data_IF_838308133874
#
_entry.id   IF_838308133874
#
_cell.length_a   1.000
_cell.length_b   1.000
_cell.length_c   1.000
_cell.angle_alpha   90.00
_cell.angle_beta   90.00
_cell.angle_gamma   90.00
#
_symmetry.space_group_name_H-M   'P 1'
#
loop_
_entity.id
_entity.type
_entity.pdbx_description
1 polymer ?
#
# COMPACT_ATOMS: atom_id res chain seq x y z
N UNK A 1 5.69 16.89 -24.72
CA UNK A 1 6.37 16.73 -23.27
C UNK A 1 5.17 15.38 -22.92
N UNK A 2 5.14 14.14 -22.79
CA UNK A 2 4.32 13.10 -22.46
C UNK A 2 3.67 13.03 -21.20
N UNK A 3 2.47 13.54 -21.61
CA UNK A 3 1.37 13.24 -19.72
C UNK A 3 1.12 12.01 -19.73
N UNK A 4 1.53 10.96 -19.02
CA UNK A 4 1.68 10.08 -18.24
C UNK A 4 1.86 9.82 -16.77
N UNK A 5 0.85 9.42 -16.03
CA UNK A 5 1.17 8.86 -15.14
C UNK A 5 1.18 7.75 -14.85
N UNK A 6 2.88 6.68 -14.88
CA UNK A 6 2.85 5.07 -15.40
C UNK A 6 3.43 5.26 -13.85
N UNK A 7 2.89 3.96 -13.03
CA UNK A 7 3.48 3.24 -12.13
C UNK A 7 3.34 2.08 -12.34
N UNK A 8 5.22 0.99 -12.23
CA UNK A 8 5.58 -0.27 -12.71
C UNK A 8 5.93 -0.80 -11.39
N UNK A 9 5.43 -2.07 -10.54
CA UNK A 9 6.27 -2.83 -10.06
C UNK A 9 6.92 -3.82 -10.60
N UNK A 10 8.29 -3.93 -10.45
CA UNK A 10 9.07 -4.87 -10.75
C UNK A 10 9.92 -5.56 -9.69
N UNK A 11 8.83 -6.96 -10.00
CA UNK A 11 9.56 -8.34 -9.02
C UNK A 11 11.08 -9.10 -9.29
N UNK A 12 11.68 -9.49 -8.24
CA UNK A 12 12.66 -9.59 -8.77
C UNK A 12 12.70 -10.87 -7.66
N UNK A 13 13.60 -11.90 -7.41
CA UNK A 13 13.82 -13.06 -6.46
C UNK A 13 13.36 -12.64 -4.78
N UNK A 14 14.34 -11.88 -4.54
CA UNK A 14 13.88 -11.13 -3.18
C UNK A 14 13.68 -10.25 -2.93
N UNK A 15 12.84 -9.01 -3.51
CA UNK A 15 12.11 -8.14 -3.65
C UNK A 15 11.23 -7.48 -4.53
N UNK A 16 10.48 -6.34 -4.37
CA UNK A 16 10.03 -5.34 -5.70
C UNK A 16 10.67 -3.80 -5.89
N UNK A 17 10.38 -3.69 -6.48
CA UNK A 17 10.70 -2.37 -6.94
C UNK A 17 9.50 -1.93 -7.57
N UNK A 18 9.04 -0.60 -7.03
CA UNK A 18 8.00 0.52 -7.17
C UNK A 18 8.22 1.31 -7.52
N UNK A 19 7.72 1.79 -8.85
CA UNK A 19 8.19 3.27 -9.20
C UNK A 19 7.60 3.52 -10.51
N UNK A 20 7.99 4.85 -10.93
CA UNK A 20 7.22 5.44 -11.95
C UNK A 20 7.36 6.99 -11.85
N UNK A 21 6.15 7.18 -12.65
CA UNK A 21 5.93 8.70 -12.54
C UNK A 21 4.74 9.34 -12.32
N UNK A 22 4.32 9.94 -10.88
CA UNK A 22 3.56 10.51 -10.66
C UNK A 22 2.85 11.76 -11.03
N UNK A 23 2.55 12.16 -12.48
CA UNK A 23 2.07 13.61 -13.36
C UNK A 23 0.00 13.71 -12.33
N UNK A 24 0.05 14.43 -11.41
CA UNK A 24 -1.42 14.57 -10.97
C UNK A 24 -2.44 15.85 -12.05
N UNK A 25 -1.69 16.46 -12.82
CA UNK A 25 -2.16 16.81 -14.42
C UNK A 25 -2.51 16.52 -15.13
N UNK A 26 -2.06 15.22 -15.39
CA UNK A 26 -2.29 14.33 -16.56
C UNK A 26 -3.36 13.29 -16.03
N UNK A 27 -3.41 13.11 -14.46
CA UNK A 27 -4.52 12.55 -13.86
C UNK A 27 -5.70 13.09 -13.42
N UNK A 28 -5.91 14.02 -14.22
CA UNK A 28 -7.07 15.27 -13.92
C UNK A 28 -7.44 15.33 -12.22
N UNK A 29 -6.17 15.30 -11.49
CA UNK A 29 -6.20 15.73 -10.19
C UNK A 29 -6.21 14.64 -9.37
N UNK A 30 -6.32 13.19 -9.84
CA UNK A 30 -6.34 12.18 -9.04
C UNK A 30 -4.58 12.09 -8.19
N UNK A 31 -4.46 12.12 -7.44
CA UNK A 31 -3.04 12.45 -6.70
C UNK A 31 -2.62 10.83 -6.20
N UNK A 32 -2.46 9.62 -6.82
CA UNK A 32 -1.83 8.60 -6.50
C UNK A 32 -2.05 7.60 -7.60
N UNK A 33 -1.04 7.02 -7.68
CA UNK A 33 -0.29 5.41 -8.35
C UNK A 33 -0.38 4.77 -7.23
N UNK A 34 -0.89 3.46 -8.43
CA UNK A 34 -0.97 1.71 -7.15
C UNK A 34 -0.50 0.64 -8.65
N UNK A 35 -0.35 -0.30 -7.77
CA UNK A 35 0.29 -1.23 -8.61
C UNK A 35 -0.69 -2.23 -7.93
N UNK A 36 -1.13 -3.67 -8.35
CA UNK A 36 -1.94 -4.60 -7.50
C UNK A 36 -1.65 -6.23 -8.32
N UNK A 37 -2.02 -6.96 -7.54
CA UNK A 37 -1.73 -8.46 -7.89
C UNK A 37 -2.66 -8.65 -8.73
N UNK A 38 -2.35 -9.30 -10.22
CA UNK A 38 -3.38 -9.95 -11.30
C UNK A 38 -3.27 -11.55 -11.16
N UNK A 39 -4.56 -11.55 -11.74
CA UNK A 39 -5.11 -13.43 -11.35
C UNK A 39 -6.03 -13.40 -10.90
N UNK A 40 -6.95 -14.26 -11.64
CA UNK A 40 -8.49 -14.58 -11.12
C UNK A 40 -9.04 -14.35 -9.25
N UNK A 41 -9.83 -15.71 -9.14
CA UNK A 41 -10.43 -15.72 -7.83
C UNK A 41 -9.21 -16.45 -6.87
N UNK A 42 -8.30 -15.93 -7.18
CA UNK A 42 -7.10 -16.11 -6.48
C UNK A 42 -7.18 -15.66 -4.61
N UNK A 43 -7.29 -16.61 -4.41
CA UNK A 43 -7.27 -16.88 -2.56
C UNK A 43 -6.29 -17.18 -2.12
N UNK A 44 -5.72 -16.35 -1.37
CA UNK A 44 -4.57 -16.64 -0.23
C UNK A 44 -5.36 -16.87 0.91
N UNK A 45 -4.92 -18.07 1.47
CA UNK A 45 -5.00 -18.40 3.29
C UNK A 45 -3.99 -18.21 3.83
N UNK A 46 -4.19 -16.92 4.61
CA UNK A 46 -3.20 -16.01 5.54
C UNK A 46 -3.26 -16.45 6.93
N UNK A 47 -4.23 -17.33 7.33
CA UNK A 47 -5.08 -17.93 9.06
C UNK A 47 -4.04 -18.60 9.48
N UNK A 48 -3.06 -18.78 9.20
CA UNK A 48 -1.48 -19.59 9.96
C UNK A 48 -1.15 -17.90 10.13
N UNK A 49 -0.86 -17.02 9.79
CA UNK A 49 0.26 -16.02 9.95
C UNK A 49 -0.64 -14.98 11.13
N UNK A 50 -0.02 -14.58 11.72
CA UNK A 50 -0.44 -13.20 12.71
C UNK A 50 -0.57 -11.56 12.18
N UNK A 51 0.32 -11.35 10.58
CA UNK A 51 0.22 -10.61 9.69
C UNK A 51 0.82 -10.44 8.77
N UNK A 52 1.88 -9.66 8.21
CA UNK A 52 2.49 -9.20 6.99
C UNK A 52 3.39 -8.25 7.78
N UNK A 53 5.07 -9.28 7.18
CA UNK A 53 6.15 -8.19 7.22
C UNK A 53 6.40 -7.75 5.87
N UNK A 54 6.64 -5.80 6.34
CA UNK A 54 7.08 -5.27 5.11
C UNK A 54 8.35 -4.92 5.45
N UNK A 55 9.29 -5.01 4.40
CA UNK A 55 10.90 -5.23 4.53
C UNK A 55 11.13 -3.87 3.77
N UNK A 56 12.01 -3.08 4.03
CA UNK A 56 12.47 -1.84 2.66
C UNK A 56 14.20 -1.49 3.04
N UNK A 57 14.74 -0.66 2.09
CA UNK A 57 16.46 -0.41 2.36
C UNK A 57 16.25 1.03 2.26
N UNK A 58 15.84 2.03 2.93
CA UNK A 58 16.01 3.27 3.31
C UNK A 58 17.24 4.30 2.25
N UNK A 59 18.17 3.62 1.86
CA UNK A 59 18.99 3.99 1.12
C UNK A 59 18.75 3.92 -0.07
N UNK A 60 17.94 2.89 -0.85
CA UNK A 60 17.05 2.43 -2.11
C UNK A 60 15.23 3.01 -2.27
N UNK A 61 15.03 4.15 -1.11
CA UNK A 61 13.79 4.34 -0.83
C UNK A 61 13.93 5.93 -1.40
N UNK A 62 12.26 6.19 -1.44
CA UNK A 62 12.22 7.97 -1.59
C UNK A 62 11.80 8.57 -0.55
N UNK A 63 11.85 8.31 0.74
CA UNK A 63 11.43 8.68 1.74
C UNK A 63 10.00 8.80 1.86
N UNK A 64 9.13 8.59 1.12
CA UNK A 64 7.49 8.60 1.07
C UNK A 64 6.60 7.72 1.53
N UNK A 65 5.65 7.88 1.52
CA UNK A 65 4.48 7.21 2.56
C UNK A 65 3.84 6.55 1.49
N UNK A 66 3.99 5.22 1.75
CA UNK A 66 3.27 3.89 0.48
C UNK A 66 1.82 3.21 1.18
N UNK A 67 1.17 2.66 0.87
CA UNK A 67 -0.01 2.04 1.71
C UNK A 67 0.25 0.53 1.23
N UNK A 68 -0.51 -0.30 1.82
CA UNK A 68 -0.32 -1.53 1.78
C UNK A 68 -1.74 -1.61 1.80
N UNK A 69 -2.90 -2.20 0.64
CA UNK A 69 -4.02 -2.47 0.42
C UNK A 69 -3.90 -4.32 0.77
N UNK A 70 -5.18 -4.77 1.41
CA UNK A 70 -5.82 -6.09 1.26
C UNK A 70 -7.14 -5.75 0.70
N UNK A 71 -7.84 -6.83 0.15
CA UNK A 71 -9.35 -6.78 -0.32
C UNK A 71 -9.69 -8.56 0.07
N UNK A 72 -10.32 -8.39 0.61
CA UNK A 72 -11.11 -10.24 0.98
C UNK A 72 -12.45 -10.50 0.12
N UNK A 73 -12.60 -9.18 -0.61
CA UNK A 73 -14.04 -9.24 -1.45
C UNK A 73 -13.54 -8.46 -2.44
N UNK A 74 -13.92 -9.04 -3.72
CA UNK A 74 -14.15 -8.65 -5.01
C UNK A 74 -15.37 -8.65 -5.86
N UNK A 75 -16.05 -8.05 -6.09
CA UNK A 75 -17.18 -8.28 -6.72
C UNK A 75 -17.13 -8.01 -8.10
N UNK A 76 -17.97 -9.03 -9.08
CA UNK A 76 -18.21 -9.13 -10.38
C UNK A 76 -17.73 -7.65 -11.32
N UNK A 77 -16.85 -7.50 -11.85
CA UNK A 77 -17.27 -6.29 -12.86
C UNK A 77 -18.73 -5.58 -13.10
N UNK A 78 -18.71 -4.51 -12.87
CA UNK A 78 -19.83 -3.73 -13.45
C UNK A 78 -20.13 -3.98 -14.82
N UNK A 79 -21.52 -4.13 -14.99
CA UNK A 79 -21.84 -5.05 -16.68
C UNK A 79 -22.08 -4.01 -17.81
N UNK A 80 -22.30 -2.28 -17.17
CA UNK A 80 -22.14 -1.77 -18.01
C UNK A 80 -20.99 -1.15 -18.62
N UNK A 81 -19.93 -1.02 -18.10
CA UNK A 81 -18.85 -0.41 -18.23
C UNK A 81 -17.57 -1.00 -18.11
N UNK A 82 -17.76 -2.64 -17.53
CA UNK A 82 -16.65 -3.37 -17.55
C UNK A 82 -15.59 -3.28 -16.40
N UNK A 83 -15.81 -1.56 -15.28
CA UNK A 83 -15.18 -1.57 -14.40
C UNK A 83 -15.43 -2.15 -13.23
N UNK A 84 -14.08 -2.21 -12.41
CA UNK A 84 -14.31 -3.34 -11.21
C UNK A 84 -14.54 -2.25 -9.79
N UNK A 85 -15.78 -3.30 -9.78
CA UNK A 85 -16.67 -2.51 -8.62
C UNK A 85 -15.96 -2.22 -7.33
N UNK A 86 -16.14 -1.26 -5.89
CA UNK A 86 -15.52 -0.68 -5.18
C UNK A 86 -15.88 -1.55 -3.88
N UNK A 87 -15.09 -2.24 -3.51
CA UNK A 87 -15.03 -2.78 -1.89
C UNK A 87 -14.64 -2.11 -0.86
N UNK A 88 -14.56 -2.92 0.16
CA UNK A 88 -13.72 -2.68 1.59
C UNK A 88 -12.25 -2.66 1.18
N UNK A 89 -11.45 -1.50 1.24
CA UNK A 89 -10.16 -1.89 1.88
C UNK A 89 -9.37 -2.01 2.62
N UNK A 90 -8.32 -2.69 2.86
CA UNK A 90 -7.94 -2.94 4.45
C UNK A 90 -6.66 -2.31 4.19
N UNK A 91 -6.48 -0.90 4.44
CA UNK A 91 -5.10 -0.49 4.55
C UNK A 91 -3.86 -0.10 5.25
N UNK A 92 -2.63 -0.22 5.27
CA UNK A 92 -1.86 0.20 6.26
C UNK A 92 -0.72 1.47 5.39
N UNK A 93 -0.36 2.47 6.25
CA UNK A 93 0.33 3.11 5.73
C UNK A 93 2.19 2.80 6.35
N UNK A 94 2.96 2.89 5.56
CA UNK A 94 4.32 2.26 5.89
C UNK A 94 5.49 3.54 4.90
N UNK A 95 6.80 3.37 5.30
CA UNK A 95 7.55 4.35 5.00
C UNK A 95 7.87 5.97 5.38
N UNK A 96 8.33 6.55 5.08
CA UNK A 96 8.92 7.94 5.81
C UNK A 96 9.80 7.91 5.97
N UNK A 97 10.59 9.15 6.61
CA UNK A 97 11.49 9.41 6.97
C UNK A 97 11.36 8.32 8.30
N UNK A 98 12.81 8.25 8.50
CA UNK A 98 13.14 7.04 9.72
C UNK A 98 12.45 7.00 11.25
N UNK A 99 12.06 8.49 11.39
CA UNK A 99 11.48 9.01 12.58
C UNK A 99 10.16 8.95 12.93
N UNK A 100 9.27 8.38 11.60
CA UNK A 100 7.70 8.44 11.54
C UNK A 100 7.27 6.59 11.50
N UNK A 101 8.84 6.14 11.61
CA UNK A 101 8.41 4.54 11.52
C UNK A 101 8.47 4.04 13.29
N UNK A 102 7.47 4.16 13.90
CA UNK A 102 6.84 3.96 15.23
C UNK A 102 5.41 3.18 14.89
N UNK A 103 6.33 1.82 14.84
CA UNK A 103 5.09 0.42 14.68
C UNK A 103 5.66 -0.45 15.16
N UNK A 104 6.24 -0.50 16.36
CA UNK A 104 7.17 -2.22 16.49
C UNK A 104 7.82 -3.02 15.85
N UNK A 105 8.69 -1.37 14.98
CA UNK A 105 9.91 -1.81 14.53
C UNK A 105 10.69 -2.29 16.02
N UNK A 106 11.29 -3.29 15.68
CA UNK A 106 12.45 -4.20 16.30
C UNK A 106 13.55 -3.44 15.75
N UNK A 107 13.37 -2.57 16.03
CA UNK A 107 15.39 -1.83 15.28
C UNK A 107 15.81 -2.27 16.40
N UNK A 108 16.98 -3.09 16.13
CA UNK A 108 18.09 -3.58 16.79
C UNK A 108 18.72 -2.61 17.25
N UNK A 109 18.62 -2.28 18.52
CA UNK A 109 19.73 -1.08 18.51
C UNK A 109 20.73 -1.60 19.14
N UNK A 110 22.00 -1.51 18.59
CA UNK A 110 22.68 -2.39 19.00
C UNK A 110 24.11 -1.79 17.80
N UNK A 111 24.15 -0.69 18.01
CA UNK A 111 25.71 -0.48 17.73
C UNK A 111 25.99 0.58 16.46
N UNK A 112 26.36 1.34 16.49
CA UNK A 112 27.20 2.17 15.11
C UNK A 112 25.83 2.91 13.91
N UNK A 113 26.26 3.48 13.31
CA UNK A 113 25.53 4.65 12.14
C UNK A 113 25.15 3.29 11.24
N UNK A 114 24.28 2.94 11.43
CA UNK A 114 24.06 0.91 9.91
C UNK A 114 22.67 1.53 9.06
N UNK A 115 23.08 1.94 8.16
CA UNK A 115 21.83 1.90 6.83
C UNK A 115 21.62 0.88 7.11
N UNK A 116 20.96 0.04 7.43
CA UNK A 116 20.35 -1.11 7.36
C UNK A 116 18.95 -1.36 6.99
N UNK A 117 18.38 -2.29 5.94
CA UNK A 117 16.59 -2.12 6.01
C UNK A 117 15.93 -2.14 7.29
N UNK A 118 14.56 -1.84 6.67
CA UNK A 118 13.94 -1.50 7.83
C UNK A 118 12.68 -2.46 8.25
N UNK A 119 12.30 -3.30 8.99
CA UNK A 119 11.50 -4.05 8.78
C UNK A 119 10.20 -3.70 9.76
N UNK A 120 8.85 -3.83 9.46
CA UNK A 120 7.99 -3.20 9.49
C UNK A 120 6.90 -4.46 9.93
N UNK A 121 6.20 -4.47 10.60
CA UNK A 121 5.11 -6.02 11.27
C UNK A 121 4.07 -4.98 11.43
N UNK A 122 2.88 -5.80 10.43
CA UNK A 122 1.75 -5.21 10.57
C UNK A 122 1.10 -6.40 10.77
N UNK A 123 0.43 -6.41 11.95
CA UNK A 123 -0.74 -7.17 12.68
C UNK A 123 -1.70 -7.10 11.43
N UNK A 124 -2.97 -8.31 11.58
CA UNK A 124 -4.07 -8.29 10.93
C UNK A 124 -4.64 -6.76 11.51
N UNK A 125 -4.87 -6.80 12.84
CA UNK A 125 -5.48 -5.80 13.52
C UNK A 125 -4.90 -4.17 13.57
N UNK A 126 -4.12 -4.64 12.99
CA UNK A 126 -3.21 -2.85 12.58
C UNK A 126 -3.82 -2.52 11.06
N UNK A 127 -4.52 -2.90 10.23
CA UNK A 127 -5.01 -2.34 8.90
C UNK A 127 -6.28 -1.58 9.28
N UNK A 128 -6.38 -0.84 8.57
CA UNK A 128 -7.93 0.30 8.78
C UNK A 128 -8.77 -0.19 7.61
N UNK A 129 -9.56 -0.18 8.20
CA UNK A 129 -10.82 -0.67 6.73
C UNK A 129 -11.41 1.00 6.67
N UNK A 130 -10.91 0.77 4.96
CA UNK A 130 -12.05 2.09 4.14
C UNK A 130 -13.02 1.63 3.11
N UNK A 131 -13.38 2.37 2.53
CA UNK A 131 -14.25 2.81 1.63
C UNK A 131 -14.31 3.56 0.63
N UNK A 132 -13.78 3.15 -0.94
CA UNK A 132 -13.72 4.70 -1.50
C UNK A 132 -12.53 5.80 -0.86
N UNK A 133 -11.57 5.72 0.16
CA UNK A 133 -10.82 6.54 0.59
C UNK A 133 -10.95 7.37 1.67
N UNK A 134 -12.47 6.88 2.49
CA UNK A 134 -12.93 6.80 3.99
C UNK A 134 -12.89 6.14 4.68
N UNK A 135 -12.91 5.89 6.14
CA UNK A 135 -12.88 5.22 6.61
C UNK A 135 -13.76 4.67 6.85
N UNK A 136 -14.34 3.57 6.94
CA UNK A 136 -15.26 2.37 7.67
C UNK A 136 -15.07 1.41 8.77
N UNK A 137 -15.04 2.23 10.12
CA UNK A 137 -15.05 1.29 11.05
C UNK A 137 -16.10 0.92 11.59
N UNK A 138 -17.46 0.60 11.03
CA UNK A 138 -18.56 -0.54 10.52
C UNK A 138 -17.89 -2.04 9.73
N UNK A 139 -17.25 -1.91 9.27
CA UNK A 139 -16.72 -3.13 8.10
C UNK A 139 -16.75 -4.20 9.20
N UNK A 140 -17.42 -5.35 8.69
CA UNK A 140 -17.38 -7.20 8.80
C UNK A 140 -15.40 -6.82 9.21
N UNK A 141 -14.99 -7.71 10.09
CA UNK A 141 -13.31 -7.79 9.98
C UNK A 141 -13.40 -8.60 8.85
N UNK A 142 -12.08 -8.04 8.45
CA UNK A 142 -10.99 -8.42 7.27
C UNK A 142 -10.60 -10.29 7.46
N UNK A 143 -11.63 -11.02 6.39
CA UNK A 143 -11.61 -12.46 6.23
C UNK A 143 -9.82 -12.91 5.84
N UNK A 144 -8.88 -12.89 6.61
CA UNK A 144 -7.26 -13.23 6.53
C UNK A 144 -7.62 -14.81 5.72
N UNK A 145 -8.64 -15.51 5.37
CA UNK A 145 -8.43 -17.33 5.21
C UNK A 145 -8.93 -16.63 3.73
N UNK A 146 -9.13 -15.50 3.07
CA UNK A 146 -9.39 -15.60 1.73
C UNK A 146 -9.43 -13.74 1.32
N UNK A 147 -8.02 -13.73 1.39
CA UNK A 147 -7.50 -12.78 0.46
C UNK A 147 -7.66 -12.62 -0.75
N UNK A 148 -7.86 -11.76 -1.49
CA UNK A 148 -8.28 -12.09 -2.95
C UNK A 148 -7.38 -10.92 -3.95
N UNK A 149 -7.09 -10.03 -3.02
CA UNK A 149 -5.60 -9.18 -3.91
C UNK A 149 -5.09 -8.46 -2.79
N UNK A 150 -4.21 -8.10 -3.18
CA UNK A 150 -2.90 -7.20 -2.45
C UNK A 150 -2.46 -5.65 -3.55
N UNK A 151 -2.04 -4.98 -2.67
CA UNK A 151 -1.41 -3.58 -3.82
C UNK A 151 -0.75 -2.49 -2.88
N UNK A 152 -0.08 -2.46 -3.19
CA UNK A 152 0.88 -0.90 -3.12
C UNK A 152 0.69 0.61 -3.54
N UNK A 153 0.26 1.13 -2.79
CA UNK A 153 -0.08 2.83 -3.65
C UNK A 153 0.72 3.64 -2.81
N UNK A 154 0.82 4.65 -3.78
CA UNK A 154 1.44 6.11 -3.18
C UNK A 154 0.67 6.79 -3.74
N UNK A 155 0.06 7.93 -2.67
CA UNK A 155 -0.47 9.06 -2.50
C UNK A 155 0.19 10.21 -2.75
N UNK A 156 -0.15 11.27 -2.94
CA UNK A 156 0.47 12.67 -3.10
C UNK A 156 0.30 13.19 -1.65
N UNK A 157 1.37 13.11 -1.24
CA UNK A 157 1.25 13.97 0.45
C UNK A 157 0.54 15.38 0.29
N UNK A 158 -0.42 16.02 0.45
CA UNK A 158 -0.73 17.78 0.52
C UNK A 158 -1.23 18.34 1.44
N UNK A 159 -0.50 19.15 2.29
CA UNK A 159 -1.18 20.27 2.26
C UNK A 159 -0.56 21.58 1.61
N UNK A 160 -2.07 21.97 1.02
CA UNK A 160 -1.86 23.20 -0.06
C UNK A 160 -0.61 23.60 0.54
N UNK A 161 0.13 24.93 0.01
CA UNK A 161 0.78 25.75 1.05
C UNK A 161 -0.12 26.79 1.31
N UNK A 162 -0.03 26.86 2.70
CA UNK A 162 -0.44 27.88 3.25
C UNK A 162 -0.37 29.49 2.34
N UNK A 163 -0.98 30.17 2.17
CA UNK A 163 -0.94 31.80 1.65
C UNK A 163 -0.82 32.41 3.23
N UNK A 164 0.14 32.56 3.59
CA UNK A 164 0.95 34.51 3.87
C UNK A 164 2.05 34.89 3.12
#
# INVERSE_FOLDING_TARGET
MTESAVSQLDCERDGAYFHGVLDINALGGAGFASQRTEGGDGRWDMSAHQGIEIVWDPAQSDNRVYTLILKDELLPLNPDNGRQRSTVSWEYDFGGSQETATATATATAGGGVGSGPVVCFVPWSGLKPTYRGKPKEDAAPLDVSSVKRISIMIRRSGSPPNII
#
